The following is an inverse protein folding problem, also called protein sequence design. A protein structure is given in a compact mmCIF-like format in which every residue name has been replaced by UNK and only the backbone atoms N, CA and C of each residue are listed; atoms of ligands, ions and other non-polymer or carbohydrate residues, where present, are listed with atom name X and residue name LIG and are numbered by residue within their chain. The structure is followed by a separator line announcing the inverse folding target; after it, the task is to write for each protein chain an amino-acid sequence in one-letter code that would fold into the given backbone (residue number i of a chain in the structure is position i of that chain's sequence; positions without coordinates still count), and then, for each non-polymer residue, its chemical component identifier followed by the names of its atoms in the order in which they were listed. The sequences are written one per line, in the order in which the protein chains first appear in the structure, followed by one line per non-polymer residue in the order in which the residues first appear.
data_IF_961500983259
#
_entry.id   IF_961500983259
#
_cell.length_a   1.000
_cell.length_b   1.000
_cell.length_c   1.000
_cell.angle_alpha   90.00
_cell.angle_beta   90.00
_cell.angle_gamma   90.00
#
_symmetry.space_group_name_H-M   'P 1'
#
loop_
_entity.id
_entity.type
_entity.pdbx_description
1 polymer ?
#
# COMPACT_ATOMS: atom_id res chain seq x y z
N UNK A 1 9.42 3.08 -35.69
CA UNK A 1 7.94 2.40 -35.11
C UNK A 1 7.96 0.88 -34.97
N UNK A 2 7.87 0.62 -34.10
CA UNK A 2 8.16 -0.57 -33.70
C UNK A 2 7.30 -0.88 -31.97
N UNK A 3 7.57 0.23 -30.86
CA UNK A 3 7.32 -0.50 -29.73
C UNK A 3 6.16 -0.61 -29.49
N UNK A 4 4.60 -0.03 -30.34
CA UNK A 4 4.05 -0.05 -29.57
C UNK A 4 2.81 -1.71 -29.86
N UNK A 5 3.31 -2.18 -31.15
CA UNK A 5 2.44 -3.57 -31.50
C UNK A 5 3.49 -4.55 -30.44
N UNK A 6 4.24 -4.81 -29.59
CA UNK A 6 4.80 -5.55 -28.70
C UNK A 6 4.31 -5.06 -27.30
N UNK A 7 4.01 -3.69 -27.25
CA UNK A 7 3.18 -3.58 -25.49
C UNK A 7 1.78 -3.90 -25.20
N UNK A 8 1.19 -3.57 -26.74
CA UNK A 8 -0.26 -4.37 -27.21
C UNK A 8 -0.47 -5.85 -26.82
N UNK A 9 0.42 -6.88 -27.32
CA UNK A 9 0.68 -8.01 -27.13
C UNK A 9 0.90 -8.48 -26.15
N UNK A 10 1.67 -7.72 -25.61
CA UNK A 10 2.19 -8.02 -24.03
C UNK A 10 0.89 -7.95 -23.46
N UNK A 11 -0.12 -6.68 -23.51
CA UNK A 11 -1.11 -6.72 -22.38
C UNK A 11 -2.26 -7.66 -22.57
N UNK A 12 -2.31 -8.43 -24.13
CA UNK A 12 -3.19 -9.07 -24.49
C UNK A 12 -2.60 -10.39 -24.00
N UNK A 13 -1.60 -10.61 -23.87
CA UNK A 13 -1.18 -12.49 -23.37
C UNK A 13 -1.32 -11.78 -21.90
N UNK A 14 -1.34 -11.22 -20.74
CA UNK A 14 -1.43 -10.82 -19.60
C UNK A 14 -2.55 -10.66 -19.48
N UNK A 15 -3.71 -10.08 -19.89
CA UNK A 15 -5.26 -10.10 -20.15
C UNK A 15 -5.77 -11.48 -19.74
N UNK A 16 -5.07 -12.39 -20.96
CA UNK A 16 -5.46 -13.96 -20.90
C UNK A 16 -5.31 -14.45 -20.17
N UNK A 17 -3.95 -14.58 -19.10
CA UNK A 17 -3.35 -15.27 -18.46
C UNK A 17 -4.11 -14.93 -16.62
N UNK A 18 -4.04 -13.68 -16.83
CA UNK A 18 -4.91 -13.67 -15.30
C UNK A 18 -6.46 -13.96 -15.76
N UNK A 19 -6.94 -14.33 -16.66
CA UNK A 19 -8.32 -14.30 -16.80
C UNK A 19 -8.75 -15.60 -16.55
N UNK A 20 -7.41 -16.69 -16.90
CA UNK A 20 -7.59 -18.07 -16.70
C UNK A 20 -7.08 -18.55 -15.29
N UNK A 21 -7.08 -17.24 -14.40
CA UNK A 21 -7.03 -17.40 -13.10
C UNK A 21 -5.36 -17.99 -12.16
N UNK A 22 -4.48 -17.46 -13.01
CA UNK A 22 -2.99 -16.93 -12.95
C UNK A 22 -2.62 -15.78 -11.91
N UNK A 23 -2.08 -15.76 -11.08
CA UNK A 23 -1.62 -15.18 -10.33
C UNK A 23 -0.07 -13.86 -10.75
N UNK A 24 -0.59 -12.55 -10.65
CA UNK A 24 0.34 -11.23 -11.45
C UNK A 24 1.78 -12.12 -11.36
N UNK A 25 2.67 -13.16 -10.46
CA UNK A 25 3.27 -12.97 -10.04
C UNK A 25 3.57 -13.97 -11.51
N UNK A 26 3.08 -15.20 -11.43
CA UNK A 26 3.26 -15.98 -12.33
C UNK A 26 2.86 -15.50 -13.82
N UNK A 27 2.23 -14.31 -13.80
CA UNK A 27 2.03 -14.29 -15.28
C UNK A 27 3.15 -13.17 -16.02
N UNK A 28 3.80 -11.97 -15.26
CA UNK A 28 5.20 -11.71 -14.61
C UNK A 28 6.19 -12.37 -15.59
N UNK A 29 6.48 -13.66 -14.55
CA UNK A 29 7.88 -14.15 -14.78
C UNK A 29 7.73 -14.95 -16.53
N UNK A 30 6.54 -15.37 -16.48
CA UNK A 30 6.65 -16.36 -18.09
C UNK A 30 6.45 -14.97 -18.94
N UNK A 31 5.81 -13.72 -19.00
CA UNK A 31 6.47 -12.92 -19.84
C UNK A 31 7.86 -12.47 -20.34
N UNK A 32 8.15 -12.43 -19.05
CA UNK A 32 9.76 -11.87 -18.49
C UNK A 32 10.72 -12.93 -19.01
N UNK A 33 10.24 -14.06 -19.26
CA UNK A 33 11.53 -15.37 -19.69
C UNK A 33 10.70 -15.45 -21.33
N UNK A 34 10.50 -14.57 -21.62
CA UNK A 34 9.81 -14.99 -23.54
C UNK A 34 10.31 -13.76 -24.08
N UNK A 35 10.73 -12.42 -23.37
CA UNK A 35 10.99 -11.03 -23.90
C UNK A 35 11.58 -10.78 -23.64
N UNK A 36 12.25 -10.96 -22.13
CA UNK A 36 13.70 -10.01 -21.46
C UNK A 36 13.39 -8.69 -21.28
N UNK A 37 12.64 -8.21 -21.30
CA UNK A 37 12.35 -7.05 -21.58
C UNK A 37 10.91 -6.95 -20.14
N UNK A 38 11.60 -6.65 -18.59
CA UNK A 38 10.84 -6.90 -17.85
C UNK A 38 10.31 -5.39 -16.98
N UNK A 39 10.74 -3.91 -18.02
CA UNK A 39 10.25 -3.18 -17.30
C UNK A 39 8.60 -2.83 -18.33
N UNK A 40 8.40 -3.59 -19.60
CA UNK A 40 7.65 -3.64 -20.33
C UNK A 40 6.39 -4.70 -19.74
N UNK A 41 6.91 -5.98 -19.32
CA UNK A 41 6.00 -7.01 -18.67
C UNK A 41 5.61 -6.29 -17.50
N UNK A 42 5.77 -5.66 -16.59
CA UNK A 42 5.86 -5.44 -15.38
C UNK A 42 4.69 -4.41 -15.86
N UNK A 43 4.64 -3.65 -16.55
CA UNK A 43 3.33 -2.35 -17.09
C UNK A 43 2.70 -3.23 -17.88
N UNK A 44 2.99 -4.38 -18.62
CA UNK A 44 1.39 -4.53 -19.18
C UNK A 44 0.74 -5.88 -17.86
N UNK A 45 1.12 -6.20 -17.01
CA UNK A 45 0.92 -6.71 -15.78
C UNK A 45 0.05 -5.42 -15.34
N UNK A 46 0.57 -4.63 -14.56
CA UNK A 46 0.02 -3.79 -13.93
C UNK A 46 -1.26 -2.99 -14.65
N UNK A 47 -1.51 -2.87 -15.69
CA UNK A 47 -2.30 -2.50 -16.98
C UNK A 47 -3.58 -3.36 -16.96
N UNK A 48 -3.21 -4.88 -17.36
CA UNK A 48 -4.06 -6.00 -17.53
C UNK A 48 -4.96 -5.94 -16.13
N UNK A 49 -4.46 -5.69 -14.99
CA UNK A 49 -4.51 -5.70 -13.42
C UNK A 49 -5.57 -4.29 -13.61
N UNK A 50 -5.80 -3.44 -14.32
CA UNK A 50 -6.05 -2.62 -14.22
C UNK A 50 -5.89 -1.03 -13.56
N UNK A 51 -4.42 -1.34 -12.93
CA UNK A 51 -3.84 0.52 -12.55
C UNK A 51 -4.04 1.22 -13.46
N UNK A 52 -3.96 2.34 -13.37
CA UNK A 52 -3.72 3.22 -14.43
C UNK A 52 -1.96 3.74 -14.41
N UNK A 53 -2.42 3.76 -15.62
CA UNK A 53 -0.60 3.63 -16.62
C UNK A 53 0.40 4.73 -15.82
N UNK A 54 -0.11 5.81 -15.52
CA UNK A 54 0.53 6.97 -14.37
C UNK A 54 1.05 6.58 -13.18
N UNK A 55 0.62 5.23 -12.63
CA UNK A 55 0.55 4.85 -11.14
C UNK A 55 1.87 3.57 -11.32
N UNK A 56 1.28 2.73 -12.64
CA UNK A 56 1.79 1.47 -12.85
C UNK A 56 3.52 2.30 -13.19
N UNK A 57 3.31 3.07 -13.84
CA UNK A 57 5.11 3.87 -14.66
C UNK A 57 5.77 3.85 -12.96
N UNK A 58 4.98 4.93 -12.22
CA UNK A 58 5.70 5.23 -11.35
C UNK A 58 6.01 4.41 -10.27
N UNK A 59 5.71 3.67 -9.70
CA UNK A 59 5.90 2.36 -9.53
C UNK A 59 7.04 1.52 -9.36
N UNK A 60 7.19 0.92 -10.97
CA UNK A 60 7.90 0.18 -11.57
C UNK A 60 9.48 1.38 -11.48
N UNK A 61 9.29 2.31 -11.27
CA UNK A 61 10.13 3.56 -11.11
C UNK A 61 11.01 3.84 -10.14
N UNK A 62 10.44 3.40 -9.12
CA UNK A 62 10.56 3.17 -7.89
C UNK A 62 11.40 1.84 -7.54
N UNK A 63 11.05 0.96 -8.65
CA UNK A 63 12.18 -0.16 -8.18
C UNK A 63 13.07 -0.89 -9.07
N UNK A 64 12.74 -0.01 -10.06
CA UNK A 64 13.81 0.07 -11.58
C UNK A 64 15.02 -0.84 -10.93
N UNK A 65 15.80 0.68 -10.06
CA UNK A 65 17.41 0.21 -9.76
C UNK A 65 17.46 -1.40 -9.38
N UNK A 66 16.51 -1.94 -8.53
CA UNK A 66 16.81 -2.92 -7.99
C UNK A 66 16.20 -4.15 -8.87
N UNK A 67 15.36 -4.22 -9.86
CA UNK A 67 15.12 -4.37 -10.98
C UNK A 67 16.27 -5.16 -11.56
N UNK A 68 16.96 -4.17 -12.38
CA UNK A 68 18.73 -4.15 -12.54
C UNK A 68 19.44 -5.09 -12.19
N UNK A 69 19.51 -5.28 -10.66
CA UNK A 69 20.42 -6.15 -10.30
C UNK A 69 20.60 -7.79 -10.27
N UNK A 70 19.16 -8.06 -10.97
CA UNK A 70 18.74 -9.53 -11.44
C UNK A 70 19.42 -9.88 -13.15
N UNK A 71 19.48 -10.98 -13.19
CA UNK A 71 20.11 -11.45 -14.87
C UNK A 71 19.22 -12.73 -15.18
N UNK A 72 18.73 -13.24 -16.82
CA UNK A 72 17.64 -14.05 -17.19
C UNK A 72 18.14 -14.96 -16.77
N UNK A 73 17.39 -15.82 -16.10
CA UNK A 73 17.09 -16.96 -15.20
C UNK A 73 16.73 -17.02 -14.31
N UNK A 74 16.56 -15.03 -13.78
CA UNK A 74 16.22 -14.87 -12.23
C UNK A 74 14.84 -13.97 -12.22
N UNK A 75 13.93 -14.61 -13.09
CA UNK A 75 12.74 -14.28 -13.33
C UNK A 75 11.86 -14.01 -12.23
N UNK A 76 11.90 -15.28 -11.38
CA UNK A 76 11.43 -15.58 -9.94
C UNK A 76 11.56 -14.76 -9.16
N UNK A 77 12.56 -14.43 -8.73
CA UNK A 77 12.83 -13.28 -7.57
C UNK A 77 12.99 -12.03 -8.25
N UNK A 78 13.01 -11.42 -9.69
CA UNK A 78 12.80 -10.19 -9.97
C UNK A 78 10.97 -10.34 -9.85
N UNK A 79 10.17 -11.36 -9.53
CA UNK A 79 8.92 -11.42 -9.82
C UNK A 79 8.59 -10.98 -7.98
N UNK A 80 9.46 -11.26 -7.18
CA UNK A 80 8.59 -11.23 -5.93
C UNK A 80 9.41 -10.53 -5.79
N UNK A 81 10.19 -9.50 -6.02
CA UNK A 81 10.42 -8.23 -5.73
C UNK A 81 9.56 -7.47 -6.15
N UNK A 82 8.55 -7.42 -7.14
CA UNK A 82 7.47 -6.27 -7.72
C UNK A 82 6.64 -6.81 -6.61
N UNK A 83 6.28 -8.13 -6.54
CA UNK A 83 5.23 -8.55 -5.21
C UNK A 83 5.15 -7.40 -3.67
N UNK A 84 6.84 -7.82 -3.33
CA UNK A 84 6.72 -7.44 -2.35
C UNK A 84 7.33 -5.69 -2.58
N UNK A 85 7.74 -4.75 -3.37
CA UNK A 85 7.30 -3.39 -3.52
C UNK A 85 6.32 -3.12 -3.96
N UNK A 86 4.63 -3.88 -3.73
CA UNK A 86 3.81 -3.85 -4.57
C UNK A 86 2.97 -3.03 -5.70
N UNK A 87 4.17 -3.10 -6.98
CA UNK A 87 3.88 -2.94 -8.16
C UNK A 87 2.08 -3.39 -8.45
N UNK A 88 2.16 -4.78 -8.21
CA UNK A 88 0.81 -5.14 -9.01
C UNK A 88 -0.39 -4.83 -8.05
N UNK A 89 -0.25 -4.36 -6.85
CA UNK A 89 -1.68 -4.18 -6.70
C UNK A 89 -2.45 -3.01 -7.33
N UNK A 90 -3.93 -3.63 -7.23
CA UNK A 90 -5.22 -2.92 -7.91
C UNK A 90 -5.52 -2.06 -6.55
N UNK A 91 -5.74 -0.18 -6.73
CA UNK A 91 -5.88 0.42 -5.37
C UNK A 91 -7.56 0.38 -5.35
N UNK A 92 -8.28 -0.01 -4.37
CA UNK A 92 -9.65 0.81 -4.22
C UNK A 92 -9.94 1.71 -4.34
N UNK A 93 -11.33 2.11 -5.21
CA UNK A 93 -11.97 3.04 -5.43
C UNK A 93 -12.31 3.38 -3.93
N UNK A 94 -12.04 4.52 -2.92
CA UNK A 94 -12.86 4.67 -1.58
C UNK A 94 -13.69 5.45 -2.34
N UNK A 95 -14.81 5.82 -1.48
CA UNK A 95 -15.42 6.70 -1.08
C UNK A 95 -14.94 8.17 -0.65
N UNK A 96 -15.60 9.55 0.04
CA UNK A 96 -14.36 10.66 0.07
C UNK A 96 -14.39 10.58 1.88
N UNK A 97 -15.13 9.90 2.18
CA UNK A 97 -14.97 9.26 3.99
C UNK A 97 -14.25 8.13 3.96
N UNK A 98 -13.92 7.10 3.10
CA UNK A 98 -13.00 6.21 3.05
C UNK A 98 -11.32 6.58 2.60
N UNK A 99 -11.25 7.76 1.60
CA UNK A 99 -10.19 8.70 1.41
C UNK A 99 -9.90 8.97 2.79
N UNK A 100 -10.82 10.10 3.25
CA UNK A 100 -10.56 11.03 4.45
C UNK A 100 -9.92 10.17 5.26
N UNK A 101 -10.46 8.77 5.57
CA UNK A 101 -9.55 7.63 6.74
C UNK A 101 -8.48 7.36 6.02
N UNK A 102 -8.70 7.07 5.42
CA UNK A 102 -6.96 6.87 4.35
C UNK A 102 -5.88 8.16 4.70
N UNK A 103 -6.24 8.84 4.36
CA UNK A 103 -4.94 10.21 4.35
C UNK A 103 -4.59 10.51 6.03
N UNK A 104 -5.65 10.11 6.72
CA UNK A 104 -5.71 10.36 8.40
C UNK A 104 -4.55 9.15 8.84
N UNK A 105 -4.81 7.90 8.54
CA UNK A 105 -4.07 7.24 8.69
C UNK A 105 -2.83 7.23 8.03
N UNK A 106 -2.26 7.69 6.44
CA UNK A 106 -1.09 8.12 5.97
C UNK A 106 -0.59 9.19 7.09
N UNK A 107 -1.23 10.25 7.25
CA UNK A 107 -0.48 10.97 8.64
C UNK A 107 0.35 10.23 9.63
N UNK A 108 -0.59 9.28 10.28
CA UNK A 108 -0.11 8.87 11.23
C UNK A 108 0.61 7.56 11.05
N UNK A 109 0.93 7.19 10.04
CA UNK A 109 1.94 6.54 9.31
C UNK A 109 3.52 7.35 9.28
N UNK A 110 3.29 8.29 8.38
CA UNK A 110 4.00 9.32 8.56
C UNK A 110 4.95 9.58 9.71
N UNK A 111 4.13 10.22 10.93
CA UNK A 111 4.50 10.33 11.91
C UNK A 111 4.99 9.02 12.74
N UNK A 112 5.08 8.36 12.35
CA UNK A 112 5.66 6.76 13.17
C UNK A 112 6.90 6.80 12.56
N UNK A 113 7.03 7.32 11.53
CA UNK A 113 8.87 6.42 10.78
C UNK A 113 8.60 5.61 10.10
N UNK A 114 7.63 5.61 9.11
CA UNK A 114 7.61 4.43 7.78
C UNK A 114 7.04 3.27 7.84
N UNK A 115 7.01 2.87 6.51
CA UNK A 115 6.07 1.59 6.21
C UNK A 115 6.64 0.53 6.00
N UNK A 116 6.81 -0.95 6.99
CA UNK A 116 6.48 -1.84 6.39
C UNK A 116 5.51 -2.28 5.12
N UNK A 117 6.78 -2.81 4.03
CA UNK A 117 5.88 -2.77 2.93
C UNK A 117 4.22 -3.47 3.05
N UNK A 118 3.90 -4.21 3.83
CA UNK A 118 2.67 -4.78 3.69
C UNK A 118 1.64 -3.91 4.27
N UNK A 119 2.31 -2.14 5.02
CA UNK A 119 1.49 -1.53 4.98
C UNK A 119 0.95 -0.88 3.91
N UNK A 120 1.68 -0.89 3.23
CA UNK A 120 1.44 -0.03 1.55
C UNK A 120 0.30 -0.93 0.76
N UNK A 121 0.59 -2.25 1.08
CA UNK A 121 -0.79 -2.78 0.28
C UNK A 121 -1.65 -2.70 1.02
N UNK A 122 -1.81 -2.67 2.53
CA UNK A 122 -3.31 -2.71 2.85
C UNK A 122 -3.86 -0.92 2.86
N UNK A 123 -3.14 0.11 2.50
CA UNK A 123 -3.61 1.12 2.25
C UNK A 123 -4.38 1.24 0.89
N UNK A 124 -3.46 0.84 -0.14
CA UNK A 124 -3.98 0.39 -1.40
C UNK A 124 -5.15 -0.29 -1.68
N UNK A 125 -5.42 -1.40 -1.10
CA UNK A 125 -6.68 -2.13 -1.14
C UNK A 125 -7.47 -1.73 -0.02
N UNK A 126 -7.13 -0.10 0.78
CA UNK A 126 -8.49 0.07 1.60
C UNK A 126 -9.46 -0.63 2.60
N UNK A 127 -8.16 -1.86 3.54
CA UNK A 127 -8.19 -2.05 4.26
C UNK A 127 -7.98 -1.21 5.44
N UNK A 128 -8.86 0.02 5.69
CA UNK A 128 -9.13 0.87 6.41
C UNK A 128 -9.04 0.69 8.24
N UNK A 129 -10.16 -0.35 8.38
CA UNK A 129 -10.75 -0.84 9.38
C UNK A 129 -9.05 -1.70 10.09
N UNK A 130 -8.60 -2.44 9.21
CA UNK A 130 -7.20 -3.42 9.13
C UNK A 130 -5.96 -2.28 10.21
N UNK A 131 -6.05 -1.64 9.26
CA UNK A 131 -4.56 -0.35 9.38
C UNK A 131 -4.97 0.13 11.17
N UNK A 132 -5.99 0.79 11.16
CA UNK A 132 -6.98 1.40 12.18
C UNK A 132 -6.19 0.37 13.86
N UNK A 133 -6.82 -0.81 13.76
CA UNK A 133 -6.87 -1.57 14.55
C UNK A 133 -5.15 -2.07 14.57
N UNK A 134 -4.50 -2.24 13.64
CA UNK A 134 -2.97 -2.78 13.46
C UNK A 134 -2.46 -1.39 14.22
N UNK A 135 -2.80 0.33 13.58
CA UNK A 135 -2.21 1.41 14.81
C UNK A 135 -2.46 1.75 15.91
N UNK A 136 -3.72 1.14 16.38
CA UNK A 136 -4.23 1.17 17.50
C UNK A 136 -3.61 0.60 18.96
N UNK A 137 -3.05 -0.31 18.38
CA UNK A 137 -2.24 -1.59 19.31
C UNK A 137 -0.92 -1.34 19.67
N UNK A 138 -0.49 -0.30 18.46
CA UNK A 138 0.89 -0.19 18.51
C UNK A 138 1.53 1.21 18.98
N UNK A 139 2.75 1.04 19.99
CA UNK A 139 3.15 1.98 20.82
C UNK A 139 4.09 2.98 19.95
N UNK A 140 3.88 4.47 20.14
CA UNK A 140 4.17 5.90 18.85
C UNK A 140 5.87 4.92 19.69
N UNK A 141 6.91 4.82 18.19
CA UNK A 141 8.13 4.52 18.78
C UNK A 141 9.09 5.76 17.54
N UNK A 142 8.06 6.85 17.21
CA UNK A 142 8.32 7.70 16.44
C UNK A 142 10.03 8.92 16.94
N UNK A 143 11.15 8.97 16.40
CA UNK A 143 12.13 9.45 17.26
C UNK A 143 12.25 11.04 16.96
N UNK A 144 11.29 11.18 15.52
CA UNK A 144 11.09 12.30 14.91
C UNK A 144 9.24 13.13 14.49
N UNK A 145 8.47 12.47 14.63
CA UNK A 145 7.22 12.34 14.43
C UNK A 145 6.66 12.98 16.11
N UNK A 146 5.32 13.91 15.54
CA UNK A 146 4.70 14.29 16.59
C UNK A 146 3.67 13.31 17.25
N UNK A 147 3.92 12.78 18.26
CA UNK A 147 3.22 11.56 18.90
C UNK A 147 1.49 12.21 19.20
N UNK A 148 1.33 13.61 19.53
CA UNK A 148 0.44 14.26 19.60
C UNK A 148 -1.05 14.14 18.04
N UNK A 149 0.24 14.17 17.33
CA UNK A 149 -0.29 14.38 15.43
C UNK A 149 -0.52 13.11 15.13
N UNK A 150 -0.28 11.89 15.48
CA UNK A 150 -0.48 10.52 15.45
C UNK A 150 -1.04 10.41 16.30
N UNK A 151 -1.60 10.47 17.47
CA UNK A 151 -3.05 10.02 18.21
C UNK A 151 -4.24 10.91 17.88
N UNK A 152 -4.09 12.29 17.18
CA UNK A 152 -5.07 12.72 17.00
C UNK A 152 -5.70 12.38 15.68
N UNK A 153 -5.00 12.38 14.58
CA UNK A 153 -4.70 11.37 13.53
C UNK A 153 -5.58 10.50 13.71
N UNK A 154 -5.28 9.57 14.64
CA UNK A 154 -5.84 8.28 15.14
C UNK A 154 -7.11 8.15 16.00
N UNK A 155 -7.57 9.26 16.55
CA UNK A 155 -8.55 9.27 16.90
C UNK A 155 -9.24 9.52 15.93
N UNK A 156 -9.63 10.27 15.27
CA UNK A 156 -10.63 11.05 13.86
C UNK A 156 -10.86 9.77 13.27
N UNK A 157 -9.45 9.07 12.77
CA UNK A 157 -9.95 7.92 12.04
C UNK A 157 -10.75 6.87 12.82
N UNK A 158 -10.98 6.68 13.54
CA UNK A 158 -11.47 5.78 14.60
C UNK A 158 -13.16 6.42 14.60
N UNK A 159 -12.94 7.36 15.26
CA UNK A 159 -14.79 8.08 15.11
C UNK A 159 -15.21 7.99 13.50
N UNK A 160 -14.67 8.32 12.61
CA UNK A 160 -15.28 8.04 11.59
C UNK A 160 -15.42 6.61 11.28
N UNK A 161 -14.75 5.44 11.66
CA UNK A 161 -14.49 3.93 11.28
C UNK A 161 -16.15 3.70 12.37
N UNK A 162 -16.16 4.36 13.34
CA UNK A 162 -16.97 3.91 14.61
C UNK A 162 -18.39 4.31 14.22
N UNK A 163 -18.54 5.25 12.85
CA UNK A 163 -19.75 6.09 12.47
C UNK A 163 -20.67 5.00 11.71
N UNK A 164 -19.58 4.20 10.84
CA UNK A 164 -20.64 3.64 9.90
C UNK A 164 -20.94 2.28 10.11
N UNK A 165 -20.57 1.35 11.48
CA UNK A 165 -21.19 0.35 11.85
C UNK A 165 -20.28 -0.67 11.18
N UNK A 166 -20.44 -2.06 11.38
CA UNK A 166 -19.42 -2.79 10.61
C UNK A 166 -19.63 -4.49 11.72
N UNK A 167 -18.73 -5.26 11.17
CA UNK A 167 -18.39 -6.58 11.31
C UNK A 167 -17.38 -6.36 12.66
N UNK A 168 -16.49 -5.86 12.71
CA UNK A 168 -15.34 -5.34 13.68
C UNK A 168 -15.75 -4.25 14.51
N UNK A 169 -16.99 -3.64 14.69
CA UNK A 169 -17.43 -2.51 15.47
C UNK A 169 -16.88 -2.08 16.83
N UNK A 170 -16.96 -3.73 17.42
CA UNK A 170 -16.16 -3.85 19.05
C UNK A 170 -14.85 -3.60 19.47
N UNK A 171 -14.33 -4.14 17.72
CA UNK A 171 -12.66 -3.60 18.05
C UNK A 171 -12.54 -2.45 17.80
N UNK A 172 -13.07 -1.98 16.95
CA UNK A 172 -13.33 -0.37 16.44
C UNK A 172 -13.46 0.47 17.62
N UNK A 173 -14.53 0.28 18.59
CA UNK A 173 -14.64 0.74 19.53
C UNK A 173 -13.32 0.59 20.76
N UNK A 174 -12.93 -0.30 21.11
CA UNK A 174 -12.06 -0.65 21.93
C UNK A 174 -10.67 0.03 21.89
N UNK A 175 -10.29 -0.23 19.84
CA UNK A 175 -9.56 0.98 19.71
C UNK A 175 -9.38 1.97 19.40
N UNK A 176 -10.32 2.68 19.63
CA UNK A 176 -10.59 4.24 19.52
C UNK A 176 -10.81 4.75 21.31
N UNK A 177 -10.94 3.59 22.24
CA UNK A 177 -10.89 4.50 23.32
C UNK A 177 -9.07 4.13 23.89
N UNK A 178 -9.07 3.09 23.36
CA UNK A 178 -6.67 2.98 23.52
C UNK A 178 -6.41 4.12 23.21
N UNK A 179 -6.47 5.25 21.53
CA UNK A 179 -6.21 6.19 21.26
C UNK A 179 -6.59 7.39 21.63
N UNK A 180 -8.11 7.50 22.45
CA UNK A 180 -7.70 8.65 23.25
C UNK A 180 -7.45 8.54 24.52
N UNK A 181 -7.32 7.69 25.20
CA UNK A 181 -6.54 7.28 26.55
C UNK A 181 -4.68 8.13 25.96
N UNK A 182 -4.17 7.07 24.64
CA UNK A 182 -2.61 7.42 24.70
C UNK A 182 -2.50 8.99 24.01
N UNK A 183 -3.72 9.87 23.52
CA UNK A 183 -3.91 11.51 23.38
C UNK A 183 -3.43 11.62 24.30
N UNK A 184 -4.84 12.14 25.05
CA UNK A 184 -4.28 12.58 26.81
C UNK A 184 -3.55 12.80 27.19
N UNK A 185 -2.55 10.87 27.16
CA UNK A 185 -1.27 10.89 27.68
C UNK A 185 -0.11 11.70 27.24
N UNK A 186 -0.43 12.00 25.76
CA UNK A 186 0.62 12.70 25.03
C UNK A 186 0.60 14.21 25.40
N UNK A 187 -0.93 14.99 25.38
CA UNK A 187 -1.16 16.24 25.21
C UNK A 187 0.17 16.44 26.77
N UNK A 188 -0.20 15.58 27.96
CA UNK A 188 0.16 15.91 29.29
C UNK A 188 1.79 15.93 29.32
N UNK A 189 2.72 15.11 28.17
CA UNK A 189 3.87 14.78 28.31
C UNK A 189 4.43 16.25 27.75
N UNK A 190 3.92 16.65 26.65
CA UNK A 190 4.55 17.76 25.80
C UNK A 190 4.00 18.89 26.92
N UNK A 191 2.85 19.30 27.50
CA UNK A 191 2.89 20.29 28.63
C UNK A 191 3.99 20.44 29.73
N UNK A 192 4.85 19.19 30.33
CA UNK A 192 5.98 19.31 31.23
C UNK A 192 7.17 19.26 30.50
N UNK A 193 7.87 19.94 29.26
CA UNK A 193 9.05 20.41 28.99
C UNK A 193 9.27 21.65 29.27
N UNK A 194 10.04 22.25 30.66
CA UNK A 194 10.28 23.82 29.95
C UNK A 194 10.88 24.15 29.07
N UNK A 195 11.05 25.30 28.29
CA UNK A 195 11.28 26.10 27.41
C UNK A 195 13.15 26.31 27.72
#
# INVERSE_FOLDING_TARGET
MKHGESEDTLLLDARTMLGAGRDAEEVFTELAVRTGDWGACALAVCLALGVPQTDAEARIREVHPLLEEFTAGEEDFAASLLVCGQVFVVDRVLDDRGERIRDLLWVAAGARWGYPGSLLAWFRGGELTKLFLFFSKTEFRGRRGSPTDFWAAMVTAGELLAAEGGPDQDAVTVGLERCRCAQAAALHTGSQIPR
#
